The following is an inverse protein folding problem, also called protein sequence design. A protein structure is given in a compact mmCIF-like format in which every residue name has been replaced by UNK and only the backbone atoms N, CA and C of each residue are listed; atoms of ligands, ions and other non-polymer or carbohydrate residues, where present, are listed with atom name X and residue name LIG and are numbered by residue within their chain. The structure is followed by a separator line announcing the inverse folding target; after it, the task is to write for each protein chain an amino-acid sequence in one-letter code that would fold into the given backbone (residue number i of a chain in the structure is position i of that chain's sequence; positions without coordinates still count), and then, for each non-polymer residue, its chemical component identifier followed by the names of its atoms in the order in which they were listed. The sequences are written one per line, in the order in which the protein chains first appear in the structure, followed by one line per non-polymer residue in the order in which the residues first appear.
data_IF_781949217955
#
_entry.id   IF_781949217955
#
_cell.length_a   1.000
_cell.length_b   1.000
_cell.length_c   1.000
_cell.angle_alpha   90.00
_cell.angle_beta   90.00
_cell.angle_gamma   90.00
#
_symmetry.space_group_name_H-M   'P 1'
#
loop_
_entity.id
_entity.type
_entity.pdbx_description
1 polymer ?
#
# COMPACT_ATOMS: atom_id res chain seq x y z
N UNK A 1 -11.95 -17.52 -3.27
CA UNK A 1 -10.96 -16.87 -2.48
C UNK A 1 -11.68 -15.83 -1.47
N UNK A 2 -11.15 -15.52 -0.40
CA UNK A 2 -11.76 -15.33 0.82
C UNK A 2 -10.92 -13.67 1.01
N UNK A 3 -11.36 -12.35 1.38
CA UNK A 3 -11.15 -11.58 1.86
C UNK A 3 -12.04 -10.80 3.12
N UNK A 4 -10.58 -10.95 4.26
CA UNK A 4 -11.52 -10.58 5.65
C UNK A 4 -11.17 -9.24 5.37
N UNK A 5 -12.03 -8.03 6.49
CA UNK A 5 -12.36 -6.88 6.38
C UNK A 5 -12.42 -6.43 7.63
N UNK A 6 -11.61 -5.83 7.85
CA UNK A 6 -11.91 -5.03 9.08
C UNK A 6 -13.03 -4.04 8.88
N UNK A 7 -14.20 -4.04 9.70
CA UNK A 7 -15.25 -2.78 9.16
C UNK A 7 -15.76 -1.54 10.25
N UNK A 8 -14.85 -2.16 11.61
CA UNK A 8 -14.78 -1.28 12.68
C UNK A 8 -13.71 -0.28 12.90
N UNK A 9 -12.78 -0.70 11.97
CA UNK A 9 -11.36 0.67 11.98
C UNK A 9 -11.50 1.62 11.48
N UNK A 10 -10.87 2.95 11.40
CA UNK A 10 -11.22 4.42 10.84
C UNK A 10 -12.19 5.35 11.38
N UNK A 11 -12.25 6.62 10.78
CA UNK A 11 -12.97 7.53 11.18
C UNK A 11 -14.40 7.73 11.26
N UNK A 12 -14.44 6.69 10.00
CA UNK A 12 -16.19 6.72 9.17
C UNK A 12 -16.61 5.28 9.61
N UNK A 13 -16.19 4.64 10.14
CA UNK A 13 -16.40 2.74 10.22
C UNK A 13 -17.49 3.48 11.21
N UNK A 14 -18.21 1.98 11.39
CA UNK A 14 -18.60 1.25 10.19
C UNK A 14 -19.09 1.36 8.68
N UNK A 15 -19.93 2.80 8.77
CA UNK A 15 -20.58 3.36 7.87
C UNK A 15 -20.05 3.21 6.38
N UNK A 16 -19.02 3.99 6.60
CA UNK A 16 -18.22 4.24 5.36
C UNK A 16 -17.76 2.44 4.82
N UNK A 17 -17.57 2.03 5.71
CA UNK A 17 -16.60 0.89 5.10
C UNK A 17 -17.23 -0.45 4.70
N UNK A 18 -18.82 -0.49 5.41
CA UNK A 18 -20.40 -0.95 5.08
C UNK A 18 -20.58 -0.73 3.75
N UNK A 19 -20.98 0.88 3.48
CA UNK A 19 -21.20 1.02 2.04
C UNK A 19 -20.00 1.09 0.63
N UNK A 20 -18.87 0.63 1.60
CA UNK A 20 -17.49 0.29 0.11
C UNK A 20 -17.38 -1.30 0.14
N UNK A 21 -17.95 -1.95 1.29
CA UNK A 21 -18.33 -3.26 0.80
C UNK A 21 -19.39 -3.68 0.07
N UNK A 22 -20.77 -2.83 0.07
CA UNK A 22 -21.61 -3.05 -0.78
C UNK A 22 -21.45 -2.80 -2.05
N UNK A 23 -20.73 -1.60 -2.74
CA UNK A 23 -19.82 -0.81 -3.22
C UNK A 23 -19.32 -2.28 -4.33
N UNK A 24 -18.00 -3.23 -3.27
CA UNK A 24 -17.31 -4.11 -3.87
C UNK A 24 -17.86 -5.22 -4.30
N UNK A 25 -19.17 -5.46 -3.76
CA UNK A 25 -20.03 -6.90 -3.89
C UNK A 25 -20.88 -6.37 -5.14
N UNK A 26 -20.83 -5.05 -5.87
CA UNK A 26 -21.61 -5.03 -7.01
C UNK A 26 -20.53 -5.26 -8.35
N UNK A 27 -19.49 -5.37 -8.07
CA UNK A 27 -18.61 -5.32 -9.19
C UNK A 27 -17.83 -6.75 -9.29
N UNK A 28 -17.62 -7.06 -10.83
CA UNK A 28 -17.40 -8.21 -11.50
C UNK A 28 -15.86 -8.69 -11.19
N UNK A 29 -15.37 -7.98 -10.78
CA UNK A 29 -13.84 -8.40 -10.05
C UNK A 29 -14.31 -9.48 -8.61
N UNK A 30 -15.32 -9.39 -7.85
CA UNK A 30 -15.79 -9.56 -6.78
C UNK A 30 -16.66 -11.27 -6.94
N UNK A 31 -16.54 -11.64 -8.58
CA UNK A 31 -17.62 -12.70 -8.59
C UNK A 31 -16.34 -13.96 -7.58
N UNK A 32 -17.16 -14.85 -7.32
CA UNK A 32 -16.44 -15.74 -6.65
C UNK A 32 -15.57 -15.80 -5.42
N UNK A 33 -15.50 -13.94 -4.96
CA UNK A 33 -14.58 -13.68 -3.82
C UNK A 33 -16.32 -13.81 -2.51
N UNK A 34 -15.81 -14.37 -1.62
CA UNK A 34 -16.47 -14.30 -0.32
C UNK A 34 -15.99 -13.04 0.69
N UNK A 35 -16.66 -12.20 1.20
CA UNK A 35 -15.88 -11.45 1.87
C UNK A 35 -16.54 -11.89 3.36
N UNK A 36 -15.13 -11.70 4.35
CA UNK A 36 -15.61 -11.77 5.98
C UNK A 36 -15.62 -10.46 6.70
N UNK A 37 -16.53 -9.82 7.19
CA UNK A 37 -16.72 -8.98 7.82
C UNK A 37 -16.48 -8.85 9.06
N UNK A 38 -15.65 -8.39 9.88
CA UNK A 38 -14.95 -8.73 11.45
C UNK A 38 -15.78 -7.35 12.11
N UNK A 39 -16.41 -7.46 13.31
CA UNK A 39 -16.90 -6.16 14.09
C UNK A 39 -17.84 -6.74 14.46
N UNK A 40 -18.52 -5.86 15.22
CA UNK A 40 -19.94 -6.21 16.18
C UNK A 40 -20.95 -6.10 15.18
N UNK A 41 -21.53 -7.40 15.22
CA UNK A 41 -22.65 -7.85 14.68
C UNK A 41 -23.79 -7.22 14.54
N UNK A 42 -23.93 -6.28 15.86
CA UNK A 42 -25.52 -5.56 15.86
C UNK A 42 -25.28 -4.14 15.11
N UNK A 43 -23.82 -3.31 15.30
CA UNK A 43 -23.32 -2.22 14.31
C UNK A 43 -23.96 -2.30 13.11
N UNK A 44 -22.90 -3.52 12.73
CA UNK A 44 -23.56 -4.41 11.03
C UNK A 44 -24.39 -4.28 10.37
N UNK A 45 -25.43 -4.98 11.35
CA UNK A 45 -26.52 -5.34 10.94
C UNK A 45 -27.81 -4.03 11.06
N UNK A 46 -27.66 -3.14 12.42
CA UNK A 46 -28.09 -1.63 12.16
C UNK A 46 -28.08 -1.16 11.05
N UNK A 47 -26.28 -0.73 10.54
CA UNK A 47 -26.01 0.00 9.45
C UNK A 47 -26.60 -0.49 8.01
N UNK A 48 -26.56 -1.89 7.96
CA UNK A 48 -26.83 -2.79 6.67
C UNK A 48 -28.81 -2.28 6.45
N UNK A 49 -29.27 -2.18 7.78
CA UNK A 49 -30.75 -1.98 7.59
C UNK A 49 -30.80 -0.39 7.27
N UNK A 50 -30.54 0.48 7.94
CA UNK A 50 -30.87 1.57 8.06
C UNK A 50 -29.78 2.14 6.48
N UNK A 51 -29.07 1.60 5.77
CA UNK A 51 -28.63 2.29 4.43
C UNK A 51 -28.96 0.86 3.35
N UNK A 52 -29.71 0.26 3.80
CA UNK A 52 -29.89 -0.48 3.12
C UNK A 52 -29.36 -1.56 1.81
N UNK A 53 -28.55 -1.67 2.47
CA UNK A 53 -27.48 -2.81 2.56
C UNK A 53 -27.75 -4.46 2.06
N UNK A 54 -27.42 -4.82 0.54
CA UNK A 54 -27.18 -6.21 0.92
C UNK A 54 -25.56 -6.51 1.12
N UNK A 55 -25.66 -7.18 2.29
CA UNK A 55 -24.73 -8.29 2.63
C UNK A 55 -24.52 -9.63 2.93
N UNK A 56 -25.71 -10.12 1.85
CA UNK A 56 -26.18 -11.81 2.56
C UNK A 56 -24.88 -12.41 1.38
N UNK A 57 -24.20 -12.08 0.81
CA UNK A 57 -23.37 -13.11 -0.15
C UNK A 57 -21.82 -12.78 1.72
N UNK A 58 -22.12 -11.94 2.78
CA UNK A 58 -21.18 -11.78 3.29
C UNK A 58 -20.85 -12.41 4.44
N UNK A 59 -19.83 -13.04 5.67
CA UNK A 59 -19.61 -14.24 6.39
C UNK A 59 -19.31 -13.16 7.72
N UNK A 60 -20.37 -12.76 8.35
CA UNK A 60 -19.81 -12.20 9.72
C UNK A 60 -18.81 -12.73 10.90
N UNK A 61 -17.62 -12.12 11.17
CA UNK A 61 -17.41 -13.01 12.52
C UNK A 61 -17.23 -11.91 13.51
N UNK A 62 -17.98 -11.73 14.94
CA UNK A 62 -18.09 -11.57 15.90
C UNK A 62 -17.12 -11.10 16.83
N UNK A 63 -16.79 -9.88 17.01
CA UNK A 63 -16.44 -8.81 17.81
C UNK A 63 -16.44 -7.35 18.04
N UNK A 64 -17.13 -6.90 19.80
CA UNK A 64 -17.29 -5.87 20.14
C UNK A 64 -15.96 -4.44 20.49
N UNK A 65 -14.78 -5.85 20.22
CA UNK A 65 -13.52 -4.72 20.90
C UNK A 65 -13.09 -4.28 19.74
N UNK A 66 -12.47 -3.29 19.47
CA UNK A 66 -12.18 -2.19 18.61
C UNK A 66 -10.47 -1.74 18.51
N UNK A 67 -9.66 -1.31 17.75
CA UNK A 67 -8.43 -0.93 18.17
C UNK A 67 -8.46 0.57 17.62
N UNK A 68 -8.16 1.66 18.65
CA UNK A 68 -8.76 3.05 17.78
C UNK A 68 -7.56 3.47 17.38
N UNK A 69 -7.04 4.47 17.07
CA UNK A 69 -6.49 5.39 16.08
C UNK A 69 -5.33 6.01 16.91
N UNK A 70 -5.67 6.30 18.38
CA UNK A 70 -4.65 6.70 19.49
C UNK A 70 -4.03 5.02 20.71
N UNK A 71 -4.86 4.06 20.05
CA UNK A 71 -4.04 2.75 20.59
C UNK A 71 -2.31 2.80 20.41
N UNK A 72 -1.68 2.14 21.64
CA UNK A 72 -0.09 2.40 21.26
C UNK A 72 -0.51 1.15 19.88
N UNK A 73 0.50 1.15 19.44
CA UNK A 73 1.02 -0.33 18.42
C UNK A 73 0.76 -1.79 18.29
N UNK A 74 1.55 -1.64 19.22
CA UNK A 74 1.57 -3.29 20.27
C UNK A 74 0.59 -3.61 20.89
N UNK A 75 -0.48 -2.47 21.27
CA UNK A 75 -2.17 -3.49 21.82
C UNK A 75 -2.52 -4.35 21.23
N UNK A 76 -2.45 -4.61 19.56
CA UNK A 76 -2.98 -5.57 18.79
C UNK A 76 -1.95 -6.82 19.13
N UNK A 77 -1.09 -7.19 20.29
CA UNK A 77 -0.30 -7.75 20.70
C UNK A 77 -0.85 -8.57 21.91
N UNK A 78 -1.59 -7.68 22.61
CA UNK A 78 -1.86 -7.62 23.96
C UNK A 78 -3.41 -7.55 24.66
N UNK A 79 -3.59 -6.57 24.76
CA UNK A 79 -4.92 -6.36 25.18
C UNK A 79 -6.11 -6.42 24.12
N UNK A 80 -5.83 -6.01 23.07
CA UNK A 80 -6.73 -5.93 21.89
C UNK A 80 -6.36 -6.88 20.70
N UNK A 81 -5.28 -7.71 21.38
CA UNK A 81 -5.22 -9.30 20.37
C UNK A 81 -6.50 -9.68 19.50
N UNK A 82 -8.23 -9.46 20.11
CA UNK A 82 -9.49 -9.84 19.77
C UNK A 82 -10.26 -8.84 19.08
N UNK A 83 -9.18 -7.59 19.39
CA UNK A 83 -10.05 -6.56 18.16
C UNK A 83 -10.58 -6.91 16.99
N UNK A 84 -11.33 -5.92 15.84
CA UNK A 84 -11.37 -6.63 14.55
C UNK A 84 -10.62 -6.73 13.59
N UNK A 85 -9.58 -5.62 13.94
CA UNK A 85 -8.32 -5.51 13.42
C UNK A 85 -6.83 -6.71 13.95
N UNK A 86 -7.16 -7.35 14.95
CA UNK A 86 -6.08 -8.52 15.84
C UNK A 86 -6.95 -9.87 15.24
N UNK A 87 -7.92 -9.72 15.57
CA UNK A 87 -8.89 -10.78 15.21
C UNK A 87 -8.54 -11.32 13.53
N UNK A 88 -9.01 -10.79 12.53
CA UNK A 88 -8.77 -10.37 11.11
C UNK A 88 -6.76 -10.67 10.57
N UNK A 89 -6.38 -10.35 11.64
CA UNK A 89 -4.90 -10.99 11.48
C UNK A 89 -4.28 -12.07 11.58
N UNK A 90 -4.90 -12.44 12.86
CA UNK A 90 -4.94 -14.08 13.39
C UNK A 90 -5.88 -14.77 12.33
N UNK A 91 -6.41 -14.45 11.84
CA UNK A 91 -7.56 -15.44 10.51
C UNK A 91 -6.93 -15.38 9.40
N UNK A 92 -5.98 -14.38 9.13
CA UNK A 92 -5.33 -14.38 8.28
C UNK A 92 -4.19 -15.30 7.98
N UNK A 93 -3.47 -15.34 9.19
CA UNK A 93 -2.54 -15.71 9.55
C UNK A 93 -2.88 -17.66 9.66
N UNK A 94 -4.02 -17.91 10.08
CA UNK A 94 -4.31 -19.40 10.24
C UNK A 94 -4.79 -19.70 8.98
N UNK A 95 -4.79 -18.51 7.59
CA UNK A 95 -5.01 -19.31 6.23
C UNK A 95 -6.49 -19.27 6.37
N UNK A 96 -7.39 -18.47 7.41
CA UNK A 96 -8.65 -18.23 6.59
C UNK A 96 -9.63 -17.60 5.90
N UNK A 97 -8.03 -16.78 5.25
CA UNK A 97 -8.62 -15.57 4.22
C UNK A 97 -7.58 -15.39 3.34
N UNK A 98 -7.65 -15.10 2.00
CA UNK A 98 -6.22 -14.98 1.28
C UNK A 98 -6.10 -12.98 0.92
N UNK A 99 -6.35 -12.37 1.85
CA UNK A 99 -6.07 -11.18 1.83
C UNK A 99 -6.96 -10.65 3.37
N UNK A 100 -6.54 -9.56 3.63
CA UNK A 100 -6.65 -8.34 4.21
C UNK A 100 -7.00 -6.86 4.61
N UNK A 101 -7.99 -6.24 4.34
CA UNK A 101 -8.19 -5.18 4.24
C UNK A 101 -8.90 -3.86 5.76
N UNK A 102 -8.17 -3.14 6.34
CA UNK A 102 -8.34 -2.20 7.30
C UNK A 102 -7.99 -0.70 6.91
N UNK A 103 -8.69 0.33 7.41
CA UNK A 103 -8.74 1.57 7.76
C UNK A 103 -8.30 2.12 9.05
N UNK A 104 -7.81 0.73 9.78
CA UNK A 104 -7.10 1.41 11.56
C UNK A 104 -5.55 1.84 11.94
N UNK A 105 -5.29 1.69 12.93
CA UNK A 105 -3.85 2.53 12.50
C UNK A 105 -3.16 1.68 12.43
N UNK A 106 -2.44 2.67 11.69
CA UNK A 106 -0.89 2.35 10.71
C UNK A 106 0.16 1.33 11.59
N UNK A 107 0.41 1.77 12.68
CA UNK A 107 1.37 1.29 13.58
C UNK A 107 0.81 0.00 13.43
N UNK A 108 -0.31 -0.15 14.21
CA UNK A 108 -1.08 -1.40 14.79
C UNK A 108 -0.96 -2.87 13.85
N UNK A 109 -1.39 -2.23 12.33
CA UNK A 109 -1.74 -3.47 11.27
C UNK A 109 -0.55 -3.30 10.86
N UNK A 110 0.49 -2.54 10.61
CA UNK A 110 2.07 -3.11 10.23
C UNK A 110 2.90 -3.74 11.59
N UNK A 111 2.64 -3.48 12.59
CA UNK A 111 3.28 -4.33 13.58
C UNK A 111 2.54 -5.51 14.01
N UNK A 112 1.02 -5.56 13.85
CA UNK A 112 0.71 -6.89 14.00
C UNK A 112 0.55 -7.93 12.55
N UNK A 113 0.51 -7.35 11.39
CA UNK A 113 0.97 -8.19 9.97
C UNK A 113 2.70 -8.86 10.03
N UNK A 114 3.34 -7.88 10.95
CA UNK A 114 4.70 -8.54 10.85
C UNK A 114 4.87 -9.24 11.44
N UNK A 115 4.18 -9.42 13.25
CA UNK A 115 4.14 -10.46 13.91
C UNK A 115 3.79 -11.82 13.62
N UNK A 116 2.27 -11.31 13.50
CA UNK A 116 1.08 -12.62 13.32
C UNK A 116 1.22 -13.34 11.96
N UNK A 117 1.47 -12.76 10.77
CA UNK A 117 1.40 -12.73 10.00
C UNK A 117 2.63 -13.37 9.22
N UNK A 118 3.47 -12.93 9.11
CA UNK A 118 5.14 -12.79 9.29
C UNK A 118 5.31 -12.15 7.57
N UNK A 119 6.90 -12.13 7.78
CA UNK A 119 7.06 -11.74 6.36
C UNK A 119 7.55 -13.36 5.94
N UNK A 120 7.83 -12.85 4.40
CA UNK A 120 7.94 -14.18 3.41
C UNK A 120 9.23 -14.70 3.72
N UNK A 121 9.55 -15.50 3.57
CA UNK A 121 11.19 -15.84 3.65
C UNK A 121 12.63 -15.11 2.70
N UNK A 122 13.64 -15.01 3.07
CA UNK A 122 14.25 -13.80 2.44
C UNK A 122 13.91 -12.39 2.28
N UNK A 123 12.78 -11.81 2.59
CA UNK A 123 12.59 -10.56 2.98
C UNK A 123 12.88 -10.30 4.62
N UNK A 124 13.80 -9.38 4.39
CA UNK A 124 14.07 -8.93 5.91
C UNK A 124 13.44 -7.78 6.76
N UNK A 125 13.10 -6.91 5.52
CA UNK A 125 11.73 -6.20 6.22
C UNK A 125 10.76 -5.52 5.00
N UNK A 126 9.23 -5.70 6.13
CA UNK A 126 8.29 -5.43 5.29
C UNK A 126 8.28 -3.88 4.54
N UNK A 127 7.58 -3.14 3.88
CA UNK A 127 7.66 -2.07 3.35
C UNK A 127 6.32 -1.74 3.30
N UNK A 128 5.60 -0.32 3.29
CA UNK A 128 4.24 0.16 2.62
C UNK A 128 4.80 0.72 1.37
N UNK A 129 3.81 -0.20 0.52
CA UNK A 129 4.10 0.75 -1.44
C UNK A 129 2.50 1.85 -1.20
N UNK A 130 2.75 2.94 -1.42
CA UNK A 130 1.10 3.51 -2.03
C UNK A 130 1.84 3.69 -3.42
N UNK A 131 0.47 3.52 -3.87
CA UNK A 131 0.26 4.02 -5.53
C UNK A 131 -0.03 5.63 -6.08
N UNK A 132 0.76 5.73 -6.42
CA UNK A 132 0.36 7.90 -6.46
C UNK A 132 0.17 8.05 -8.04
N UNK A 133 -1.39 7.99 -8.57
CA UNK A 133 -1.85 8.13 -10.17
C UNK A 133 -0.73 9.39 -10.91
N UNK A 134 -0.14 10.23 -10.52
CA UNK A 134 0.01 11.48 -10.95
C UNK A 134 0.33 11.79 -12.47
N UNK A 135 1.05 11.84 -13.17
CA UNK A 135 1.13 11.95 -14.51
C UNK A 135 1.26 9.86 -15.01
N UNK A 136 1.94 9.05 -14.86
CA UNK A 136 1.82 7.66 -14.29
C UNK A 136 1.67 7.02 -13.18
N UNK A 137 1.26 6.25 -12.59
CA UNK A 137 0.52 5.59 -11.94
C UNK A 137 2.55 4.89 -11.77
N UNK A 138 3.05 5.50 -10.42
CA UNK A 138 4.22 4.78 -9.89
C UNK A 138 3.90 4.31 -8.18
N UNK A 139 5.21 3.22 -7.91
CA UNK A 139 5.11 2.88 -6.25
C UNK A 139 5.75 3.70 -5.87
N UNK A 140 5.56 4.45 -4.28
CA UNK A 140 6.27 5.16 -3.41
C UNK A 140 6.55 4.08 -2.70
N UNK A 141 7.93 3.51 -2.07
CA UNK A 141 7.92 2.86 -1.06
C UNK A 141 9.35 2.59 -0.39
N UNK A 142 10.09 2.70 0.90
CA UNK A 142 8.72 2.74 1.87
C UNK A 142 7.85 4.40 2.23
N UNK A 143 6.93 4.00 2.47
CA UNK A 143 6.27 5.63 2.52
C UNK A 143 5.60 5.27 4.10
N UNK A 144 6.20 4.83 4.97
CA UNK A 144 6.28 5.14 6.30
C UNK A 144 6.05 4.38 7.74
N UNK A 145 6.64 2.80 6.84
CA UNK A 145 7.25 1.77 8.38
C UNK A 145 8.23 1.79 8.59
N UNK A 146 9.56 2.18 8.02
CA UNK A 146 10.52 2.02 8.42
C UNK A 146 11.55 3.63 8.42
N UNK A 147 11.46 4.05 9.57
CA UNK A 147 12.60 5.38 9.68
C UNK A 147 13.83 5.31 9.53
N UNK A 148 14.01 4.32 9.73
CA UNK A 148 15.55 4.32 9.77
C UNK A 148 15.82 2.59 9.44
N UNK A 149 15.79 2.71 7.89
CA UNK A 149 16.22 1.19 7.21
C UNK A 149 17.59 1.08 6.81
N UNK A 150 18.46 -0.05 6.78
CA UNK A 150 19.52 0.23 6.25
C UNK A 150 19.21 -0.35 4.48
N UNK A 151 20.89 -0.12 4.05
CA UNK A 151 20.69 -0.20 2.38
C UNK A 151 19.87 -1.44 2.11
N UNK A 152 20.42 -2.73 2.84
CA UNK A 152 19.40 -3.81 2.43
C UNK A 152 18.15 -3.79 2.44
N UNK A 153 17.24 -3.40 3.14
CA UNK A 153 16.22 -3.29 3.01
C UNK A 153 15.51 -2.26 2.20
N UNK A 154 16.28 -0.86 1.82
CA UNK A 154 15.81 -0.35 0.21
C UNK A 154 16.14 -1.34 -0.80
N UNK A 155 16.68 -2.21 -0.79
CA UNK A 155 17.27 -3.10 -1.65
C UNK A 155 15.75 -3.48 -2.14
N UNK A 156 15.58 -3.91 -0.75
CA UNK A 156 14.22 -5.21 -0.65
C UNK A 156 13.05 -4.33 -1.28
N UNK A 157 12.81 -3.17 -0.61
CA UNK A 157 11.95 -2.49 -1.14
C UNK A 157 11.53 -2.23 -2.46
N UNK A 158 12.93 -1.96 -3.17
CA UNK A 158 13.14 -1.98 -4.82
C UNK A 158 12.91 -3.24 -5.21
N UNK A 159 12.81 -4.06 -5.00
CA UNK A 159 12.96 -5.43 -5.54
C UNK A 159 11.14 -5.92 -5.38
N UNK A 160 10.42 -5.21 -4.14
CA UNK A 160 9.19 -6.01 -4.24
C UNK A 160 8.33 -4.90 -4.59
N UNK A 161 8.90 -3.39 -4.73
CA UNK A 161 7.98 -2.41 -5.68
C UNK A 161 8.41 -3.16 -6.97
N UNK A 162 9.09 -3.40 -7.41
CA UNK A 162 9.34 -3.88 -9.00
C UNK A 162 8.55 -5.09 -9.39
N UNK A 163 8.37 -6.21 -8.15
CA UNK A 163 7.81 -7.46 -8.84
C UNK A 163 5.86 -6.54 -8.85
N UNK A 164 5.58 -6.06 -7.76
CA UNK A 164 4.47 -5.38 -7.96
C UNK A 164 4.05 -4.79 -8.77
N UNK A 165 4.75 -3.74 -9.39
CA UNK A 165 4.34 -3.03 -10.94
C UNK A 165 4.63 -4.09 -11.70
N UNK A 166 5.39 -5.32 -11.99
CA UNK A 166 5.47 -5.99 -13.13
C UNK A 166 4.31 -7.19 -13.09
N UNK A 167 3.38 -7.10 -11.93
CA UNK A 167 2.49 -7.91 -11.72
C UNK A 167 0.70 -7.07 -12.18
N UNK A 168 1.35 -5.92 -11.53
CA UNK A 168 -0.48 -5.60 -11.38
C UNK A 168 -0.46 -4.81 -12.63
N UNK A 169 0.69 -3.77 -13.00
CA UNK A 169 0.73 -3.07 -14.16
C UNK A 169 0.92 -3.47 -15.53
N UNK A 170 1.55 -4.47 -15.45
CA UNK A 170 2.15 -5.58 -16.89
C UNK A 170 3.27 -4.57 -17.28
N UNK A 171 4.23 -3.97 -15.93
CA UNK A 171 5.31 -3.23 -16.46
C UNK A 171 6.72 -4.48 -16.64
N UNK A 172 7.04 -5.01 -17.69
CA UNK A 172 8.08 -5.92 -18.07
C UNK A 172 9.32 -5.49 -17.26
N UNK A 173 10.04 -4.41 -17.44
CA UNK A 173 10.74 -4.09 -16.73
C UNK A 173 10.90 -2.46 -16.02
N UNK A 174 10.34 -2.24 -14.86
CA UNK A 174 10.06 -1.06 -14.22
C UNK A 174 10.85 -0.51 -14.08
N UNK A 175 10.84 1.07 -14.02
CA UNK A 175 12.16 2.10 -13.90
C UNK A 175 12.43 2.24 -12.44
N UNK A 176 13.35 1.54 -11.94
CA UNK A 176 13.31 1.75 -10.06
C UNK A 176 14.59 2.77 -10.29
N UNK A 177 13.90 3.71 -9.24
CA UNK A 177 14.74 5.08 -9.17
C UNK A 177 15.31 5.19 -7.46
N UNK A 178 15.84 5.59 -7.44
CA UNK A 178 15.78 6.32 -5.46
C UNK A 178 15.71 7.47 -5.26
N UNK A 179 14.90 8.09 -4.38
CA UNK A 179 14.16 9.20 -3.73
C UNK A 179 15.27 10.27 -2.94
N UNK A 180 15.89 10.95 -3.61
CA UNK A 180 17.07 11.87 -3.49
C UNK A 180 17.18 13.49 -3.48
N UNK A 181 17.93 13.98 -2.76
CA UNK A 181 17.79 15.67 -2.91
C UNK A 181 18.82 15.49 -4.07
N UNK A 182 18.86 14.95 -4.98
CA UNK A 182 20.05 15.66 -6.25
C UNK A 182 19.96 14.22 -7.24
N UNK A 183 20.43 14.11 -8.43
CA UNK A 183 20.15 13.38 -9.37
C UNK A 183 21.74 12.75 -9.39
N UNK A 184 22.58 13.22 -9.03
CA UNK A 184 24.18 12.34 -9.02
C UNK A 184 24.39 11.35 -7.99
N UNK A 185 25.43 10.29 -8.25
CA UNK A 185 25.46 9.04 -7.62
C UNK A 185 25.89 9.78 -5.79
N UNK A 186 26.33 10.53 -6.01
CA UNK A 186 27.10 10.91 -4.57
C UNK A 186 26.22 11.86 -3.96
N UNK A 187 25.14 12.29 -3.91
CA UNK A 187 24.10 12.65 -2.98
C UNK A 187 23.02 11.83 -2.33
N UNK A 188 22.60 12.79 -1.50
CA UNK A 188 21.91 12.45 -0.16
C UNK A 188 22.95 11.79 1.02
N UNK A 189 22.65 11.47 1.77
CA UNK A 189 23.45 10.64 3.05
C UNK A 189 24.11 9.30 2.83
N UNK A 190 25.03 9.08 3.76
CA UNK A 190 25.62 7.62 3.99
C UNK A 190 24.40 6.59 3.23
N UNK A 191 23.33 6.36 3.87
CA UNK A 191 22.27 5.49 3.37
C UNK A 191 21.91 5.68 1.97
N UNK A 192 21.87 6.77 1.17
CA UNK A 192 21.42 6.78 0.43
C UNK A 192 22.91 6.33 -0.99
N UNK A 193 23.97 6.79 -0.62
CA UNK A 193 24.92 6.38 -1.24
C UNK A 193 25.15 5.10 -1.25
N UNK A 194 25.17 4.18 0.20
CA UNK A 194 25.06 2.96 -0.25
C UNK A 194 24.02 2.06 -0.64
N UNK A 195 23.15 2.51 -0.65
CA UNK A 195 21.99 1.91 -1.16
C UNK A 195 22.25 2.09 -2.83
N UNK A 196 22.48 3.48 -3.40
CA UNK A 196 22.55 3.40 -4.84
C UNK A 196 23.44 2.75 -5.43
N UNK A 197 24.62 2.58 -4.51
CA UNK A 197 25.55 1.45 -4.87
C UNK A 197 24.89 0.11 -5.20
N UNK A 198 24.58 -0.71 -4.40
CA UNK A 198 24.00 -1.72 -4.30
C UNK A 198 22.80 -1.72 -5.46
N UNK A 199 21.79 -0.82 -5.61
CA UNK A 199 21.10 -1.10 -6.31
C UNK A 199 21.68 -0.93 -8.31
N UNK A 200 22.69 -0.45 -7.82
CA UNK A 200 23.50 -0.09 -9.61
C UNK A 200 23.56 -1.28 -9.58
N UNK A 201 24.34 -2.18 -8.53
CA UNK A 201 24.80 -3.51 -9.13
C UNK A 201 23.70 -4.56 -9.18
N UNK A 202 22.38 -4.54 -8.85
CA UNK A 202 21.45 -5.20 -8.45
C UNK A 202 20.86 -5.39 -10.06
N UNK A 203 21.37 -6.77 -10.76
CA UNK A 203 21.30 -6.91 -12.25
C UNK A 203 19.86 -6.97 -12.40
N UNK A 204 18.82 -7.54 -11.58
CA UNK A 204 17.28 -8.19 -11.22
C UNK A 204 16.40 -7.15 -10.91
N UNK A 205 16.65 -5.45 -11.23
CA UNK A 205 16.16 -4.65 -11.20
C UNK A 205 16.80 -3.87 -12.22
N UNK A 206 15.56 -2.71 -12.91
CA UNK A 206 15.73 -1.69 -13.99
C UNK A 206 16.14 -0.45 -13.23
N UNK A 207 17.02 -0.65 -12.86
CA UNK A 207 17.89 1.10 -11.52
C UNK A 207 18.31 1.85 -12.41
N UNK A 208 17.31 2.99 -12.65
CA UNK A 208 17.49 4.26 -13.47
C UNK A 208 18.10 5.79 -12.70
N UNK A 209 18.96 5.17 -11.38
CA UNK A 209 19.45 6.01 -10.55
C UNK A 209 18.57 7.25 -9.34
N UNK A 210 19.07 7.94 -9.05
CA UNK A 210 18.56 8.91 -8.01
C UNK A 210 17.38 9.95 -9.05
N UNK A 211 16.22 10.27 -8.15
CA UNK A 211 15.09 10.97 -8.60
C UNK A 211 15.03 11.99 -7.66
N UNK A 212 14.68 13.14 -7.82
CA UNK A 212 14.44 14.56 -7.24
C UNK A 212 12.47 14.18 -6.98
N UNK A 213 12.01 14.95 -6.19
CA UNK A 213 11.14 15.30 -5.94
C UNK A 213 9.91 15.38 -6.84
N UNK A 214 10.36 16.43 -7.45
CA UNK A 214 9.93 17.46 -8.81
C UNK A 214 9.69 15.95 -10.00
N UNK A 215 10.70 14.77 -10.09
CA UNK A 215 10.75 14.02 -11.24
C UNK A 215 9.94 12.84 -10.96
N UNK A 216 9.33 12.97 -9.42
CA UNK A 216 8.18 11.68 -9.45
C UNK A 216 6.89 12.34 -9.63
N UNK A 217 6.78 13.98 -9.90
CA UNK A 217 5.42 14.20 -10.71
C UNK A 217 5.25 13.92 -11.97
N UNK A 218 6.74 14.32 -12.80
CA UNK A 218 6.45 13.78 -13.67
C UNK A 218 6.69 12.15 -14.47
N UNK A 219 6.93 11.53 -13.70
CA UNK A 219 6.89 10.35 -14.02
C UNK A 219 8.05 9.65 -14.83
N UNK A 220 9.11 9.73 -13.75
CA UNK A 220 10.24 9.54 -14.13
C UNK A 220 10.81 8.15 -13.63
N UNK A 221 10.16 7.36 -13.34
CA UNK A 221 10.43 6.15 -12.05
C UNK A 221 8.70 5.29 -12.43
N UNK A 222 8.88 4.39 -12.25
CA UNK A 222 7.88 3.73 -12.00
C UNK A 222 7.82 2.87 -10.81
N UNK A 223 8.78 3.04 -9.57
CA UNK A 223 9.22 3.01 -8.55
C UNK A 223 9.93 3.85 -8.03
N UNK A 224 9.99 4.20 -7.09
CA UNK A 224 10.52 5.18 -6.22
C UNK A 224 10.88 4.42 -4.77
N UNK A 225 12.33 4.43 -4.68
CA UNK A 225 12.83 3.91 -3.32
C UNK A 225 12.98 4.83 -2.61
N UNK A 226 12.77 4.88 -1.27
CA UNK A 226 12.59 6.04 0.08
C UNK A 226 13.04 4.90 1.26
N UNK A 227 13.75 5.75 2.33
CA UNK A 227 13.36 5.68 3.66
C UNK A 227 12.01 5.82 3.95
N UNK A 228 10.77 5.87 5.25
CA UNK A 228 10.27 5.37 5.71
C UNK A 228 9.59 6.95 6.15
N UNK A 229 10.72 8.00 6.57
CA UNK A 229 10.48 9.60 6.72
C UNK A 229 10.10 10.05 5.78
N UNK A 230 10.96 10.11 4.81
CA UNK A 230 11.18 10.79 3.34
C UNK A 230 10.00 10.40 2.64
N UNK A 231 9.83 9.14 2.50
CA UNK A 231 8.27 8.53 1.72
C UNK A 231 7.22 9.23 2.12
N UNK A 232 7.08 8.94 3.67
CA UNK A 232 5.62 9.68 4.21
C UNK A 232 5.76 11.43 4.18
N UNK A 233 6.66 11.97 4.42
CA UNK A 233 6.83 13.10 4.08
C UNK A 233 6.12 13.65 2.75
N UNK A 234 6.96 12.39 1.61
CA UNK A 234 6.82 13.02 0.33
C UNK A 234 5.40 12.78 0.35
N UNK A 235 4.86 11.64 0.57
CA UNK A 235 3.47 11.23 -0.09
C UNK A 235 2.37 12.12 1.28
N UNK A 236 2.34 12.43 2.03
CA UNK A 236 1.78 13.67 2.70
C UNK A 236 1.57 15.15 1.98
N UNK A 237 3.05 15.65 1.52
CA UNK A 237 3.08 16.19 0.36
C UNK A 237 2.12 16.41 -0.79
N UNK A 238 2.39 15.32 -1.37
CA UNK A 238 1.54 14.89 -2.84
C UNK A 238 0.01 15.10 -2.29
N UNK A 239 -0.55 14.50 -1.58
CA UNK A 239 -1.87 14.47 -0.82
C UNK A 239 -2.13 15.92 -0.29
N UNK A 240 -1.28 16.30 0.11
CA UNK A 240 -1.63 18.14 0.80
C UNK A 240 -1.77 19.34 -0.60
N UNK A 241 -1.04 19.09 -1.62
CA UNK A 241 -0.80 19.79 -3.06
C UNK A 241 -2.02 19.28 -3.84
N UNK A 242 -2.48 17.99 -4.02
CA UNK A 242 -3.76 17.27 -4.40
C UNK A 242 -5.16 18.10 -4.61
N UNK A 243 -5.37 18.17 -2.97
CA UNK A 243 -6.12 18.34 -1.99
C UNK A 243 -6.24 20.24 -2.00
N UNK A 244 -5.42 21.25 -2.28
CA UNK A 244 -5.03 22.68 -2.10
C UNK A 244 -5.96 22.39 -3.81
N UNK A 245 -4.73 21.62 -4.86
CA UNK A 245 -5.12 21.77 -6.13
C UNK A 245 -6.26 21.88 -6.66
N UNK A 246 -7.29 20.89 -5.75
CA UNK A 246 -8.99 20.40 -6.17
C UNK A 246 -9.65 22.11 -5.23
N UNK A 247 -9.25 22.18 -4.11
CA UNK A 247 -10.02 23.52 -3.97
C UNK A 247 -9.72 25.09 -4.16
N UNK A 248 -8.75 25.23 -4.87
CA UNK A 248 -8.57 26.76 -6.32
C UNK A 248 -9.40 26.08 -6.89
N UNK A 249 -9.19 25.43 -7.56
CA UNK A 249 -9.80 24.54 -9.28
C UNK A 249 -11.47 25.13 -9.01
N UNK A 250 -12.15 24.34 -7.65
CA UNK A 250 -13.57 24.28 -7.04
C UNK A 250 -13.89 26.27 -6.76
N UNK A 251 -12.86 26.94 -6.39
CA UNK A 251 -13.19 28.00 -6.52
C UNK A 251 -12.93 29.11 -7.69
N UNK A 252 -12.49 28.69 -8.71
CA UNK A 252 -11.98 29.52 -9.69
C UNK A 252 -13.47 29.38 -10.53
N UNK A 253 -14.47 28.29 -10.55
CA UNK A 253 -15.57 28.00 -10.99
C UNK A 253 -16.85 28.41 -10.15
N UNK A 254 -16.36 28.83 -8.87
CA UNK A 254 -17.94 29.37 -8.08
C UNK A 254 -17.87 30.82 -8.66
N UNK A 255 -17.12 31.43 -8.97
CA UNK A 255 -17.41 32.98 -9.08
C UNK A 255 -18.63 33.26 -10.06
N UNK A 256 -19.47 33.83 -10.16
CA UNK A 256 -20.80 34.03 -10.79
C UNK A 256 -21.13 33.31 -12.09
N UNK A 257 -22.20 33.86 -12.46
CA UNK A 257 -23.00 32.71 -13.78
C UNK A 257 -21.76 32.75 -15.09
N UNK A 258 -20.33 33.13 -15.33
CA UNK A 258 -19.61 32.83 -16.23
C UNK A 258 -18.93 31.57 -15.72
N UNK A 259 -18.55 31.70 -14.32
CA UNK A 259 -17.80 30.40 -13.78
C UNK A 259 -18.56 28.99 -14.00
N UNK A 260 -19.87 29.70 -13.67
CA UNK A 260 -21.05 27.83 -13.69
C UNK A 260 -20.97 27.32 -15.10
N UNK A 261 -21.58 28.65 -16.18
CA UNK A 261 -21.10 27.98 -17.43
C UNK A 261 -19.62 27.32 -17.61
N UNK A 262 -18.92 28.14 -17.53
CA UNK A 262 -17.66 27.16 -17.72
C UNK A 262 -17.47 25.86 -16.85
N UNK A 263 -17.77 25.88 -16.22
CA UNK A 263 -17.69 24.67 -15.42
C UNK A 263 -18.23 23.30 -15.72
N UNK A 264 -19.60 23.79 -16.49
CA UNK A 264 -20.22 22.90 -17.15
C UNK A 264 -19.87 22.20 -18.77
N UNK A 265 -19.13 23.23 -19.43
CA UNK A 265 -18.30 22.93 -20.62
C UNK A 265 -16.93 21.87 -20.24
N UNK A 266 -16.42 22.37 -19.01
CA UNK A 266 -15.33 21.58 -18.73
C UNK A 266 -15.48 20.39 -17.55
N UNK A 267 -16.32 20.24 -17.11
CA UNK A 267 -16.86 19.46 -15.90
C UNK A 267 -16.39 17.77 -15.92
N UNK A 268 -16.18 17.53 -17.53
CA UNK A 268 -15.54 16.18 -17.74
C UNK A 268 -14.35 16.01 -17.48
N UNK A 269 -13.30 16.86 -18.10
CA UNK A 269 -12.54 17.20 -18.04
C UNK A 269 -11.52 17.91 -16.93
N UNK A 270 -12.65 18.08 -15.90
CA UNK A 270 -12.09 17.97 -14.50
C UNK A 270 -11.85 17.50 -13.61
N UNK A 271 -13.06 16.41 -13.80
CA UNK A 271 -13.68 15.07 -13.15
C UNK A 271 -12.20 14.17 -13.59
N UNK A 272 -11.70 13.92 -14.91
CA UNK A 272 -10.41 13.40 -14.85
C UNK A 272 -9.15 13.89 -14.55
N UNK A 273 -8.80 15.55 -14.64
CA UNK A 273 -8.02 15.52 -13.99
C UNK A 273 -8.03 15.59 -12.31
N UNK A 274 -9.34 15.22 -11.66
CA UNK A 274 -8.67 15.14 -10.40
C UNK A 274 -8.69 13.99 -9.73
N UNK A 275 -8.82 13.04 -11.05
CA UNK A 275 -8.49 11.40 -10.59
C UNK A 275 -7.39 11.42 -10.36
N UNK A 276 -6.51 12.14 -11.28
CA UNK A 276 -4.38 12.35 -11.42
C UNK A 276 -3.89 12.66 -10.17
N UNK A 277 -4.82 12.94 -8.97
CA UNK A 277 -4.19 13.39 -8.00
C UNK A 277 -5.08 12.87 -6.80
N UNK A 278 -6.07 12.14 -7.06
CA UNK A 278 -6.47 11.09 -6.09
C UNK A 278 -6.00 9.65 -5.45
N UNK A 279 -5.18 9.76 -4.70
CA UNK A 279 -4.43 8.46 -4.29
C UNK A 279 -5.77 7.64 -4.10
N UNK A 280 -6.60 7.54 -3.72
CA UNK A 280 -8.26 6.68 -3.11
C UNK A 280 -8.42 5.98 -4.44
N UNK A 281 -8.51 6.67 -5.59
CA UNK A 281 -8.62 5.77 -6.91
C UNK A 281 -7.82 4.73 -7.44
N UNK A 282 -6.85 4.25 -6.38
CA UNK A 282 -5.45 3.05 -6.75
C UNK A 282 -6.30 1.99 -5.57
N UNK A 283 -6.23 2.65 -4.40
CA UNK A 283 -6.87 1.92 -3.56
C UNK A 283 -5.98 2.37 -2.18
N UNK A 284 -5.49 1.35 -1.52
CA UNK A 284 -4.83 1.57 -0.13
C UNK A 284 -3.56 2.16 -0.22
N UNK A 285 -2.57 2.01 0.62
CA UNK A 285 -1.67 1.31 0.71
C UNK A 285 -0.94 0.12 0.94
N UNK A 286 -0.19 -0.95 0.41
CA UNK A 286 0.29 -2.10 0.24
C UNK A 286 1.19 -2.43 1.56
N UNK A 287 1.03 -3.47 2.55
CA UNK A 287 1.83 -3.81 3.14
C UNK A 287 2.90 -5.17 2.51
N UNK A 288 3.96 -4.09 1.27
CA UNK A 288 4.86 -5.69 0.96
C UNK A 288 5.57 -6.53 1.47
N UNK A 289 5.87 -7.57 1.08
CA UNK A 289 7.30 -8.01 2.11
C UNK A 289 5.99 -9.37 2.74
N UNK A 290 5.23 -8.99 3.20
CA UNK A 290 4.11 -10.09 4.04
C UNK A 290 3.98 -11.72 3.51
N UNK A 291 3.69 -12.74 4.35
CA UNK A 291 3.10 -13.82 3.51
C UNK A 291 2.20 -14.05 3.04
N UNK A 292 1.21 -13.46 2.95
CA UNK A 292 -0.31 -12.51 2.76
C UNK A 292 -0.42 -11.43 2.59
N UNK A 293 -1.41 -11.29 1.51
CA UNK A 293 -1.79 -9.55 1.46
C UNK A 293 -2.87 -8.48 2.10
N UNK A 294 -2.12 -7.92 2.77
CA UNK A 294 -2.49 -6.97 3.63
C UNK A 294 -2.44 -5.29 3.14
N UNK A 295 -3.64 -4.77 2.71
CA UNK A 295 -4.11 -3.52 2.47
C UNK A 295 -4.49 -2.57 3.46
N UNK A 296 -3.71 -1.47 3.82
CA UNK A 296 -4.01 -0.60 4.54
C UNK A 296 -5.04 0.94 3.50
N UNK A 297 -6.20 0.71 4.13
CA UNK A 297 -7.07 1.80 3.53
C UNK A 297 -6.87 2.96 4.06
N UNK A 298 -7.22 4.65 3.88
CA UNK A 298 -6.41 5.50 4.89
C UNK A 298 -7.62 5.46 6.16
N UNK A 299 -7.31 6.35 7.30
CA UNK A 299 -8.19 6.52 8.52
C UNK A 299 -9.41 7.09 7.86
N UNK A 300 -9.18 8.16 7.03
CA UNK A 300 -10.88 9.35 6.77
C UNK A 300 -11.25 8.63 5.04
N UNK A 301 -11.17 7.01 5.13
CA UNK A 301 -11.52 6.47 3.49
C UNK A 301 -13.29 6.95 3.72
N UNK A 302 -13.76 7.01 2.27
CA UNK A 302 -15.38 6.73 1.86
C UNK A 302 -15.56 5.94 1.32
N UNK A 303 -16.63 5.60 1.06
CA UNK A 303 -17.05 4.06 0.50
C UNK A 303 -16.49 3.84 -0.75
N UNK A 304 -15.99 4.91 -1.58
CA UNK A 304 -15.34 4.73 -2.81
C UNK A 304 -13.53 3.97 -2.35
N UNK A 305 -13.10 4.76 -1.54
CA UNK A 305 -11.58 4.85 -1.52
C UNK A 305 -11.58 3.13 -1.09
N UNK A 306 -12.22 2.93 0.02
CA UNK A 306 -12.53 1.76 0.86
C UNK A 306 -12.53 0.12 -0.54
N UNK A 307 -13.53 0.41 -1.24
CA UNK A 307 -14.09 -0.56 -2.35
C UNK A 307 -12.81 -0.50 -3.21
N UNK A 308 -12.27 0.64 -2.99
CA UNK A 308 -10.79 0.48 -4.48
C UNK A 308 -9.82 -0.34 -3.40
N UNK A 309 -9.28 -0.54 -1.60
CA UNK A 309 -8.71 -1.14 -1.33
C UNK A 309 -9.09 -2.32 -1.16
N UNK A 310 -10.36 -2.75 -1.62
CA UNK A 310 -10.90 -4.02 -1.46
C UNK A 310 -10.31 -4.78 -3.02
N UNK A 311 -10.60 -3.83 -3.69
CA UNK A 311 -10.71 -4.02 -5.18
C UNK A 311 -8.76 -4.59 -5.28
N UNK A 312 -8.19 -3.34 -4.79
CA UNK A 312 -6.80 -3.80 -4.34
C UNK A 312 -6.37 -5.43 -4.46
N UNK A 313 -6.59 -5.59 -2.74
CA UNK A 313 -6.77 -7.02 -2.24
C UNK A 313 -6.80 -8.30 -3.79
N UNK A 314 -8.08 -7.91 -3.58
CA UNK A 314 -8.35 -8.94 -5.14
C UNK A 314 -7.52 -9.06 -5.87
N UNK A 315 -6.91 -7.83 -6.29
CA UNK A 315 -5.94 -8.08 -7.71
C UNK A 315 -4.58 -8.57 -7.23
N UNK A 316 -4.38 -7.87 -6.04
CA UNK A 316 -3.02 -8.78 -5.30
C UNK A 316 -3.31 -10.32 -5.55
N UNK A 317 -4.21 -10.82 -4.69
CA UNK A 317 -4.33 -12.46 -4.84
C UNK A 317 -4.57 -12.69 -6.02
N UNK A 318 -5.30 -12.37 -7.13
CA UNK A 318 -5.52 -13.16 -8.49
C UNK A 318 -3.87 -13.03 -9.58
N UNK A 319 -3.25 -12.16 -8.88
CA UNK A 319 -1.82 -11.79 -10.14
C UNK A 319 -0.99 -12.70 -9.07
N UNK A 320 -0.90 -13.21 -7.67
CA UNK A 320 0.03 -13.88 -7.27
C UNK A 320 1.16 -13.15 -6.49
N UNK A 321 0.90 -12.26 -6.40
CA UNK A 321 1.97 -10.87 -5.51
C UNK A 321 2.52 -11.35 -4.72
N UNK A 322 1.99 -12.01 -3.79
CA UNK A 322 3.14 -12.58 -2.59
C UNK A 322 3.94 -13.77 -2.94
N UNK A 323 3.53 -15.03 -3.91
CA UNK A 323 4.13 -15.68 -4.89
C UNK A 323 5.57 -15.27 -5.21
N UNK A 324 5.11 -14.31 -6.38
CA UNK A 324 6.16 -13.68 -7.16
C UNK A 324 7.13 -12.77 -5.93
N UNK A 325 7.10 -12.22 -5.25
CA UNK A 325 7.95 -11.24 -4.19
C UNK A 325 8.53 -12.67 -3.45
N UNK A 326 8.26 -13.58 -3.16
CA UNK A 326 8.93 -14.62 -2.33
C UNK A 326 9.60 -15.56 -3.28
N UNK A 327 9.15 -15.61 -4.69
CA UNK A 327 10.40 -16.26 -5.58
C UNK A 327 11.64 -15.19 -6.28
N UNK A 328 11.82 -13.84 -6.23
CA UNK A 328 12.20 -12.97 -6.17
C UNK A 328 13.14 -12.83 -5.13
N UNK A 329 12.84 -12.75 -4.04
CA UNK A 329 13.02 -12.98 -2.46
C UNK A 329 14.57 -14.29 -2.44
N UNK A 330 13.47 -15.65 -2.85
CA UNK A 330 14.82 -16.78 -2.43
C UNK A 330 15.42 -16.44 -3.47
N UNK A 331 15.35 -16.36 -5.22
CA UNK A 331 16.76 -16.26 -5.84
C UNK A 331 17.61 -15.00 -5.85
N UNK A 332 17.06 -14.15 -4.87
CA UNK A 332 18.37 -13.13 -4.34
C UNK A 332 18.92 -13.63 -3.38
N UNK A 333 18.63 -14.38 -2.25
CA UNK A 333 19.35 -15.03 -1.55
C UNK A 333 20.31 -15.99 -1.93
N UNK A 334 20.02 -16.53 -2.71
CA UNK A 334 20.94 -17.56 -3.50
C UNK A 334 21.63 -16.80 -4.01
N UNK A 335 21.58 -16.16 -5.24
CA UNK A 335 23.04 -15.01 -5.99
C UNK A 335 23.65 -14.31 -4.52
N UNK A 336 22.87 -14.06 -3.55
CA UNK A 336 23.50 -13.57 -2.73
C UNK A 336 24.92 -14.42 -1.76
N UNK A 337 23.99 -15.58 -1.24
CA UNK A 337 25.03 -16.69 -0.90
C UNK A 337 26.01 -16.75 -1.41
N UNK A 338 25.80 -16.72 -3.19
CA UNK A 338 26.97 -17.83 -4.09
C UNK A 338 28.14 -16.52 -4.40
N UNK A 339 27.58 -15.30 -4.43
CA UNK A 339 28.94 -14.35 -4.35
C UNK A 339 29.57 -14.02 -3.31
N UNK A 340 29.14 -13.91 -2.08
CA UNK A 340 29.70 -14.01 -0.74
C UNK A 340 30.15 -15.54 -0.79
N UNK A 341 30.64 -16.95 -0.85
CA UNK A 341 31.07 -17.99 -0.84
C UNK A 341 32.35 -17.71 -1.88
N UNK A 342 31.96 -17.11 -3.09
CA UNK A 342 33.19 -16.90 -4.35
C UNK A 342 34.21 -15.88 -3.97
N UNK A 343 33.78 -14.86 -3.11
CA UNK A 343 34.92 -13.78 -2.47
C UNK A 343 35.31 -14.17 -1.45
N UNK A 344 34.99 -15.35 -0.43
CA UNK A 344 35.60 -16.15 0.49
C UNK A 344 36.98 -16.87 0.15
N UNK A 345 36.61 -17.49 -1.13
CA UNK A 345 37.23 -18.83 -1.95
C UNK A 345 38.04 -17.60 -2.14
N UNK A 346 38.07 -16.55 -3.03
CA UNK A 346 39.04 -15.46 -3.51
C UNK A 346 40.33 -15.06 -2.72
N UNK A 347 39.85 -14.78 -1.26
CA UNK A 347 40.75 -14.07 -0.44
C UNK A 347 41.73 -15.37 0.40
N UNK A 348 41.02 -16.75 0.48
CA UNK A 348 41.89 -17.29 0.90
C UNK A 348 42.93 -17.76 -0.19
N UNK A 349 43.01 -18.00 -1.57
CA UNK A 349 43.95 -18.31 -2.65
C UNK A 349 44.82 -17.00 -2.83
N UNK A 350 44.02 -15.45 -2.00
CA UNK A 350 45.27 -14.83 -2.22
C UNK A 350 46.22 -14.57 -1.01
N UNK A 351 46.26 -15.52 0.39
CA UNK A 351 46.61 -15.37 1.74
C UNK A 351 47.64 -16.74 0.60
#
# INVERSE_FOLDING_TARGET
MKIIIDVMSGDNAPVENLLGVDKALKQSYSDGVTYILIGDEKAISKTAAEHKLDLSGCEIKHTDLVLTMDDDPMAVMKDKKNSSLGLGLQMLAAGEGDALVSCGNTGALFTGATLIVKRVKGIQRAGIGAILPLTAPFMLIDSGASVKPNEDYMVGFAMMGSAYMKAIYGIDSPRVALLNNGAEEHKGTELQQNTYAKLKENKRINFVGNVEGNGLALGACDVAVSDGFTGNVTLKTIEGMGKLMSKELKGIFKGGLGGMLAYLLVRGKLKKFRKKFDVSEHGGALILGLSKTVVKAHGSSDAKAFANAIRQAVSCVNKNVVDIIAADAAKYAEEKLEAEKKAAESETRAE
#
